data_IF_232603367637
#
_entry.id   IF_232603367637
#
_cell.length_a   1.000
_cell.length_b   1.000
_cell.length_c   1.000
_cell.angle_alpha   90.00
_cell.angle_beta   90.00
_cell.angle_gamma   90.00
#
_symmetry.space_group_name_H-M   'P 1'
#
loop_
_entity.id
_entity.type
_entity.pdbx_description
1 polymer ?
#
# COMPACT_ATOMS: atom_id res chain seq x y z
N UNK A 1 -2.57 20.07 25.75
CA UNK A 1 -1.92 18.63 25.69
C UNK A 1 -2.85 17.50 25.11
N UNK A 2 -2.43 16.48 24.65
CA UNK A 2 -3.40 15.37 23.17
C UNK A 2 -4.81 15.64 23.97
N UNK A 3 -5.09 15.67 25.45
CA UNK A 3 -6.17 15.87 25.56
C UNK A 3 -7.29 16.98 25.35
N UNK A 4 -6.60 17.85 25.10
CA UNK A 4 -7.39 19.31 24.76
C UNK A 4 -7.31 19.14 23.34
N UNK A 5 -6.57 18.50 22.20
CA UNK A 5 -7.14 18.31 21.10
C UNK A 5 -8.10 17.16 20.83
N UNK A 6 -8.79 15.91 21.82
CA UNK A 6 -9.42 15.46 21.59
C UNK A 6 -10.98 16.03 22.04
N UNK A 7 -10.91 17.07 23.18
CA UNK A 7 -11.75 17.75 23.82
C UNK A 7 -12.07 18.40 22.66
N UNK A 8 -11.86 19.18 21.75
CA UNK A 8 -12.18 20.01 20.85
C UNK A 8 -12.58 19.31 19.28
N UNK A 9 -11.48 18.72 18.88
CA UNK A 9 -12.09 17.54 17.90
C UNK A 9 -12.88 16.78 17.91
N UNK A 10 -13.17 16.00 18.77
CA UNK A 10 -14.69 15.00 18.84
C UNK A 10 -15.47 15.59 18.83
N UNK A 11 -16.23 16.78 19.45
CA UNK A 11 -17.47 17.48 19.63
C UNK A 11 -17.31 17.87 18.36
N UNK A 12 -16.57 18.91 17.39
CA UNK A 12 -16.42 19.60 16.59
C UNK A 12 -17.06 18.58 15.13
N UNK A 13 -16.06 17.70 15.40
CA UNK A 13 -16.14 16.02 13.99
C UNK A 13 -17.49 15.93 14.34
N UNK A 14 -18.17 15.89 15.43
CA UNK A 14 -19.92 15.40 15.84
C UNK A 14 -20.80 16.14 15.15
N UNK A 15 -20.37 17.26 15.29
CA UNK A 15 -21.51 18.09 15.24
C UNK A 15 -21.40 18.68 13.42
N UNK A 16 -20.21 18.40 12.88
CA UNK A 16 -20.44 18.45 11.41
C UNK A 16 -20.63 17.15 10.89
N UNK A 17 -20.58 16.02 11.15
CA UNK A 17 -20.81 14.65 10.44
C UNK A 17 -22.02 14.41 10.92
N UNK A 18 -22.77 14.74 11.91
CA UNK A 18 -23.92 14.68 12.34
C UNK A 18 -25.14 16.03 11.24
N UNK A 19 -24.08 16.71 11.10
CA UNK A 19 -24.73 18.15 9.74
C UNK A 19 -24.87 17.44 8.86
N UNK A 20 -23.54 16.68 7.98
CA UNK A 20 -23.58 16.18 6.39
C UNK A 20 -24.31 15.35 6.47
N UNK A 21 -24.71 14.21 7.72
CA UNK A 21 -25.39 13.12 7.52
C UNK A 21 -27.23 13.26 7.49
N UNK A 22 -27.53 14.26 8.05
CA UNK A 22 -28.74 15.36 7.40
C UNK A 22 -28.56 15.46 6.48
N UNK A 23 -27.90 16.46 5.84
CA UNK A 23 -27.85 16.80 4.59
C UNK A 23 -28.45 15.75 3.28
N UNK A 24 -27.35 14.23 3.89
CA UNK A 24 -27.46 13.28 2.78
C UNK A 24 -29.25 12.76 2.76
N UNK A 25 -29.38 12.88 4.00
CA UNK A 25 -31.04 11.98 4.29
C UNK A 25 -31.96 12.61 3.99
N UNK A 26 -31.69 14.21 3.90
CA UNK A 26 -32.98 14.90 3.70
C UNK A 26 -33.28 14.83 1.59
N UNK A 27 -33.13 13.50 0.95
CA UNK A 27 -33.77 13.40 -0.03
C UNK A 27 -33.58 14.63 -0.88
N UNK A 28 -32.26 15.14 -0.98
CA UNK A 28 -32.01 15.95 -2.02
C UNK A 28 -30.85 15.66 -2.70
N UNK A 29 -31.34 15.35 -4.29
CA UNK A 29 -30.70 14.34 -5.28
C UNK A 29 -29.19 15.06 -5.49
N UNK A 30 -28.78 16.60 -5.33
CA UNK A 30 -27.60 17.35 -4.99
C UNK A 30 -26.52 16.65 -4.07
N UNK A 31 -26.89 16.84 -3.00
CA UNK A 31 -26.39 16.23 -1.90
C UNK A 31 -25.98 14.67 -1.58
N UNK A 32 -27.08 14.07 -2.49
CA UNK A 32 -26.59 12.53 -2.37
C UNK A 32 -25.54 12.19 -3.38
N UNK A 33 -25.85 13.17 -4.28
CA UNK A 33 -24.83 12.62 -5.91
C UNK A 33 -23.65 13.51 -5.31
N UNK A 34 -23.11 14.52 -4.25
CA UNK A 34 -22.04 14.92 -4.26
C UNK A 34 -20.81 14.42 -4.22
N UNK A 35 -19.72 14.87 -5.01
CA UNK A 35 -18.40 14.14 -4.84
C UNK A 35 -17.94 14.33 -3.42
N UNK A 36 -18.10 15.74 -3.11
CA UNK A 36 -17.15 15.90 -1.47
C UNK A 36 -17.43 15.29 -0.45
N UNK A 37 -18.52 14.28 -0.49
CA UNK A 37 -19.13 13.46 0.67
C UNK A 37 -18.45 12.38 0.45
N UNK A 38 -18.49 12.01 -0.58
CA UNK A 38 -17.21 10.65 -1.33
C UNK A 38 -15.97 10.80 -0.64
N UNK A 39 -14.99 11.65 -1.05
CA UNK A 39 -13.89 12.27 -0.82
C UNK A 39 -13.98 12.28 0.21
N UNK A 40 -14.32 12.90 1.20
CA UNK A 40 -14.20 12.59 2.55
C UNK A 40 -14.42 10.90 2.98
N UNK A 41 -15.54 10.99 2.52
CA UNK A 41 -15.64 9.18 3.16
C UNK A 41 -14.42 8.35 2.64
N UNK A 42 -14.18 8.39 1.34
CA UNK A 42 -12.83 8.05 0.93
C UNK A 42 -11.47 7.89 1.76
N UNK A 43 -11.41 9.28 1.81
CA UNK A 43 -10.38 9.85 2.42
C UNK A 43 -10.14 9.16 4.04
N UNK A 44 -10.82 9.46 4.78
CA UNK A 44 -11.30 8.99 5.77
C UNK A 44 -10.91 7.37 6.45
N UNK A 45 -11.00 6.39 5.28
CA UNK A 45 -11.45 4.94 5.45
C UNK A 45 -9.76 4.88 4.62
N UNK A 46 -9.50 5.73 3.57
CA UNK A 46 -8.10 5.03 3.56
C UNK A 46 -7.03 5.52 4.17
N UNK A 47 -7.08 6.97 5.05
CA UNK A 47 -6.27 6.72 6.32
C UNK A 47 -6.36 5.94 7.61
N UNK A 48 -7.47 5.65 7.79
CA UNK A 48 -8.16 4.61 8.47
C UNK A 48 -7.64 3.10 8.61
N UNK A 49 -7.39 2.69 7.09
CA UNK A 49 -6.90 0.96 6.34
C UNK A 49 -5.38 1.44 6.13
N UNK A 50 -4.89 2.57 5.95
CA UNK A 50 -3.32 2.60 6.40
C UNK A 50 -2.84 2.46 7.51
N UNK A 51 -3.20 3.22 8.45
CA UNK A 51 -2.60 3.05 10.04
C UNK A 51 -2.73 1.68 10.27
N UNK A 52 -4.26 1.20 10.17
CA UNK A 52 -4.38 0.03 10.72
C UNK A 52 -3.64 -1.15 9.91
N UNK A 53 -2.80 -0.87 8.85
CA UNK A 53 -2.07 -1.72 8.26
C UNK A 53 -0.67 -1.74 8.39
N UNK A 54 -0.63 -0.84 8.75
CA UNK A 54 0.65 -0.13 9.20
C UNK A 54 1.22 -0.63 10.45
N UNK A 55 -0.07 -0.42 10.74
CA UNK A 55 0.19 -1.14 12.61
C UNK A 55 0.34 -3.25 13.01
N UNK A 56 -0.55 -3.43 12.33
CA UNK A 56 -0.40 -4.70 11.71
C UNK A 56 0.18 -5.21 11.13
N UNK A 57 1.57 -5.17 10.06
CA UNK A 57 2.37 -5.24 9.52
C UNK A 57 4.02 -4.61 11.05
N UNK A 58 3.49 -3.80 11.45
CA UNK A 58 4.59 -3.86 12.83
C UNK A 58 4.17 -4.69 13.81
N UNK A 59 3.35 -5.19 13.84
CA UNK A 59 3.04 -6.58 15.16
C UNK A 59 3.60 -7.82 14.58
N UNK A 60 3.02 -8.03 13.11
CA UNK A 60 3.46 -9.32 12.05
C UNK A 60 4.90 -9.18 12.43
N UNK A 61 5.94 -8.07 11.91
CA UNK A 61 7.17 -8.48 11.93
C UNK A 61 7.90 -8.78 13.32
N UNK A 62 7.26 -7.84 14.24
CA UNK A 62 7.37 -8.52 16.21
C UNK A 62 7.24 -9.95 16.40
N UNK A 63 6.22 -10.70 15.67
CA UNK A 63 5.90 -12.41 15.75
C UNK A 63 7.24 -12.83 15.06
N UNK A 64 7.40 -12.45 13.73
CA UNK A 64 8.44 -13.25 12.78
C UNK A 64 9.79 -13.00 13.67
N UNK A 65 10.16 -12.03 14.08
CA UNK A 65 11.34 -11.66 14.83
C UNK A 65 11.29 -12.41 16.17
N UNK A 66 10.50 -12.53 17.21
CA UNK A 66 10.21 -12.98 18.20
C UNK A 66 10.62 -15.12 18.11
N UNK A 67 9.47 -15.67 16.71
CA UNK A 67 10.11 -16.77 16.02
C UNK A 67 11.77 -17.32 15.80
N UNK A 68 12.15 -15.88 15.64
CA UNK A 68 13.58 -16.41 14.65
C UNK A 68 14.37 -15.61 15.62
N UNK A 69 14.17 -15.93 17.05
CA UNK A 69 14.53 -15.51 18.07
C UNK A 69 16.15 -14.82 18.49
N UNK A 70 14.97 -13.40 17.46
CA UNK A 70 15.98 -12.14 17.57
C UNK A 70 14.83 -10.93 18.34
N UNK A 71 15.28 -11.10 19.65
CA UNK A 71 14.53 -10.01 20.37
C UNK A 71 15.63 -8.87 20.37
N UNK A 72 15.23 -7.60 20.81
CA UNK A 72 15.75 -6.01 20.71
C UNK A 72 14.81 -5.96 22.77
N UNK A 73 16.29 -5.52 23.26
CA UNK A 73 15.35 -4.41 24.26
C UNK A 73 14.77 -3.31 24.00
N UNK A 74 13.72 -3.43 24.70
CA UNK A 74 12.67 -2.26 24.11
C UNK A 74 11.89 -2.31 22.81
N UNK A 75 11.76 -3.54 22.18
CA UNK A 75 10.84 -3.99 21.32
C UNK A 75 9.01 -3.51 21.48
N UNK A 76 9.40 -2.69 20.28
CA UNK A 76 8.16 -2.11 20.18
C UNK A 76 6.43 -2.75 21.03
N UNK A 77 6.43 -1.37 21.89
CA UNK A 77 5.04 -1.75 22.88
C UNK A 77 4.19 -2.14 21.82
N UNK A 78 3.44 -3.34 21.94
CA UNK A 78 2.33 -4.22 21.41
C UNK A 78 1.17 -2.96 21.50
N UNK A 79 0.99 -3.01 22.60
CA UNK A 79 0.49 -1.59 23.70
C UNK A 79 -0.08 -0.61 22.40
N UNK A 80 0.68 0.23 22.05
CA UNK A 80 0.84 1.24 20.98
C UNK A 80 0.26 1.20 20.08
N UNK A 81 0.92 -0.45 18.94
CA UNK A 81 0.21 -0.55 17.96
C UNK A 81 -1.19 -1.08 17.83
N UNK A 82 -1.64 -2.08 19.13
CA UNK A 82 -2.83 -2.47 19.47
C UNK A 82 -3.58 -1.20 19.76
N UNK A 83 -2.95 -0.20 20.37
CA UNK A 83 -4.10 1.25 20.54
C UNK A 83 -4.62 1.85 19.61
N UNK A 84 -3.56 2.13 18.10
CA UNK A 84 -3.49 2.25 17.22
C UNK A 84 -4.45 1.76 16.56
N UNK A 85 -4.69 0.13 16.58
CA UNK A 85 -5.44 -0.29 15.18
C UNK A 85 -6.62 -0.20 15.70
N UNK A 86 -6.88 -0.58 17.19
CA UNK A 86 -8.34 -0.16 17.98
C UNK A 86 -9.21 1.25 17.18
N UNK A 87 -8.35 1.84 17.49
CA UNK A 87 -8.79 3.87 17.19
C UNK A 87 -9.12 3.68 16.02
N UNK A 88 -8.07 3.55 15.07
CA UNK A 88 -7.69 3.75 13.35
C UNK A 88 -9.28 2.63 12.87
N UNK A 89 -8.86 1.43 13.53
CA UNK A 89 -9.75 0.47 12.73
C UNK A 89 -11.42 0.44 12.94
N UNK A 90 -11.31 1.06 13.93
CA UNK A 90 -12.66 1.91 14.95
C UNK A 90 -13.30 2.89 13.66
N UNK A 91 -12.65 3.53 13.62
CA UNK A 91 -12.62 4.78 12.99
C UNK A 91 -12.55 4.31 11.18
N UNK A 92 -12.60 3.26 10.73
CA UNK A 92 -12.28 2.91 9.45
C UNK A 92 -13.35 2.13 9.62
N UNK A 93 -14.31 1.07 10.09
CA UNK A 93 -15.16 0.27 10.46
C UNK A 93 -16.32 0.90 10.06
N UNK A 94 -16.49 2.59 11.03
CA UNK A 94 -17.50 3.30 11.18
C UNK A 94 -18.02 4.15 9.60
N UNK A 95 -16.87 4.62 9.23
CA UNK A 95 -16.88 4.90 7.67
C UNK A 95 -17.14 4.49 6.50
N UNK A 96 -16.43 3.36 6.51
CA UNK A 96 -16.58 1.95 6.06
C UNK A 96 -18.38 1.24 5.68
N UNK A 97 -18.63 0.88 6.79
CA UNK A 97 -20.08 0.88 7.10
C UNK A 97 -20.99 1.94 6.23
N UNK A 98 -20.73 3.43 6.03
CA UNK A 98 -21.70 4.42 6.05
C UNK A 98 -21.37 4.42 4.41
N UNK A 99 -20.03 4.18 4.19
CA UNK A 99 -19.88 4.36 2.42
C UNK A 99 -20.97 3.30 1.66
N UNK A 100 -20.67 1.99 2.60
CA UNK A 100 -21.29 0.69 1.94
C UNK A 100 -22.83 1.57 1.78
N UNK A 101 -22.94 1.55 2.74
CA UNK A 101 -24.54 2.07 2.46
C UNK A 101 -24.93 3.54 2.02
N UNK A 102 -24.27 4.36 1.50
CA UNK A 102 -24.35 5.35 0.52
C UNK A 102 -24.52 4.74 -0.57
N UNK A 103 -23.49 3.58 -1.16
CA UNK A 103 -23.40 2.93 -2.01
C UNK A 103 -24.51 1.48 -2.58
N UNK A 104 -25.61 1.45 -1.66
CA UNK A 104 -26.96 0.28 -1.72
C UNK A 104 -27.56 0.68 -2.39
N UNK A 105 -28.46 1.72 -2.67
CA UNK A 105 -29.38 2.10 -3.37
C UNK A 105 -29.53 3.63 -4.42
N UNK A 106 -28.31 3.89 -4.79
CA UNK A 106 -28.18 4.94 -5.85
C UNK A 106 -27.32 4.59 -7.04
N UNK A 107 -27.90 5.16 -8.09
CA UNK A 107 -27.08 5.19 -9.35
C UNK A 107 -25.42 5.80 -9.01
N UNK A 108 -24.85 5.53 -9.15
CA UNK A 108 -23.52 6.16 -9.00
C UNK A 108 -23.05 7.55 -9.88
N UNK A 109 -22.70 9.33 -9.85
CA UNK A 109 -22.74 10.04 -10.29
C UNK A 109 -20.93 9.58 -11.27
N UNK A 110 -20.88 10.03 -12.53
CA UNK A 110 -19.26 10.19 -12.64
C UNK A 110 -18.63 10.66 -12.13
N UNK A 111 -18.92 11.74 -11.33
CA UNK A 111 -17.47 12.30 -10.59
C UNK A 111 -17.20 11.27 -9.13
N UNK A 112 -18.33 10.62 -8.72
CA UNK A 112 -18.19 9.79 -7.79
C UNK A 112 -17.60 8.62 -8.00
N UNK A 113 -17.79 8.34 -8.95
CA UNK A 113 -17.24 6.98 -9.59
C UNK A 113 -15.57 7.44 -10.12
N UNK A 114 -15.29 9.01 -10.27
CA UNK A 114 -13.86 8.71 -10.62
C UNK A 114 -13.18 8.87 -8.71
N UNK A 115 -13.96 9.38 -8.00
CA UNK A 115 -13.36 9.42 -6.49
C UNK A 115 -13.35 7.72 -6.21
N UNK A 116 -13.87 7.12 -6.01
CA UNK A 116 -13.42 5.92 -5.67
C UNK A 116 -13.07 4.61 -6.79
N UNK A 117 -12.73 5.30 -7.80
CA UNK A 117 -11.56 4.88 -8.71
C UNK A 117 -9.81 5.37 -8.18
N UNK A 118 -9.98 6.53 -8.41
CA UNK A 118 -8.66 7.26 -7.32
C UNK A 118 -8.26 6.53 -6.11
N UNK A 119 -9.48 6.10 -4.93
CA UNK A 119 -9.37 5.40 -3.69
C UNK A 119 -8.73 4.12 -3.86
N UNK A 120 -9.67 3.03 -4.77
CA UNK A 120 -8.63 2.02 -5.32
C UNK A 120 -7.84 1.62 -5.35
N UNK A 121 -7.47 2.71 -6.41
CA UNK A 121 -5.72 2.70 -7.39
C UNK A 121 -4.73 3.39 -6.00
N UNK A 122 -5.11 3.78 -5.53
CA UNK A 122 -4.37 4.54 -4.27
C UNK A 122 -3.87 3.38 -3.31
N UNK A 123 -4.96 2.51 -2.84
CA UNK A 123 -4.95 1.28 -1.72
C UNK A 123 -3.85 0.27 -2.90
N UNK A 124 -4.49 0.10 -3.53
CA UNK A 124 -3.54 -0.81 -4.25
C UNK A 124 -2.29 -0.49 -4.91
N UNK A 125 -1.71 0.79 -5.04
CA UNK A 125 -0.64 1.48 -5.28
C UNK A 125 0.57 1.32 -3.99
N UNK A 126 -0.34 1.15 -2.79
CA UNK A 126 0.34 1.32 -1.10
C UNK A 126 0.53 -0.14 -1.34
N UNK A 127 -0.44 -0.89 -1.24
CA UNK A 127 -0.27 -2.42 -0.92
C UNK A 127 1.09 -2.86 -2.32
N UNK A 128 1.03 -2.42 -3.18
CA UNK A 128 1.84 -3.11 -4.54
C UNK A 128 3.21 -2.63 -3.95
N UNK A 129 3.48 -1.48 -3.45
CA UNK A 129 4.24 -0.76 -3.05
C UNK A 129 5.06 -1.85 -2.03
N UNK A 130 4.44 -2.34 -0.67
CA UNK A 130 4.74 -3.17 0.30
C UNK A 130 5.47 -4.14 -0.07
N UNK A 131 4.18 -4.85 -1.09
CA UNK A 131 4.93 -6.32 -1.47
C UNK A 131 6.23 -6.45 -2.45
N UNK A 132 6.13 -5.34 -3.65
CA UNK A 132 7.68 -4.79 -4.01
C UNK A 132 8.26 -4.76 -3.16
N UNK A 133 8.86 -4.02 -1.94
CA UNK A 133 9.77 -4.39 -0.98
C UNK A 133 10.00 -5.29 -0.24
N UNK A 134 8.66 -5.45 0.19
CA UNK A 134 9.14 -6.90 0.94
C UNK A 134 9.86 -8.13 -0.27
N UNK A 135 9.08 -8.61 -1.21
CA UNK A 135 9.79 -9.16 -2.33
C UNK A 135 11.28 -8.91 -2.58
N UNK A 136 11.65 -7.96 -2.71
CA UNK A 136 13.34 -7.43 -2.68
C UNK A 136 14.05 -7.87 -2.02
N UNK A 137 13.40 -7.43 -0.82
CA UNK A 137 13.86 -7.30 0.49
C UNK A 137 14.13 -9.20 0.61
N UNK A 138 13.42 -10.04 0.73
CA UNK A 138 13.89 -11.48 1.21
C UNK A 138 14.28 -12.07 0.22
N UNK A 139 13.97 -11.48 -1.25
CA UNK A 139 15.42 -12.19 -2.36
C UNK A 139 16.60 -11.60 -2.25
N UNK A 140 16.83 -10.17 -1.53
CA UNK A 140 18.45 -9.60 -1.41
C UNK A 140 18.73 -10.10 -0.07
N UNK A 141 18.11 -10.49 0.81
CA UNK A 141 18.19 -11.19 2.31
C UNK A 141 18.90 -12.96 2.28
N UNK A 142 18.48 -13.66 1.07
CA UNK A 142 18.56 -14.68 0.52
C UNK A 142 20.16 -14.95 -0.20
N UNK A 143 20.31 -13.95 -1.09
CA UNK A 143 21.57 -13.39 -1.61
C UNK A 143 22.74 -13.23 -0.69
N UNK A 144 22.53 -12.52 0.06
CA UNK A 144 23.05 -11.71 0.66
C UNK A 144 23.73 -13.06 1.81
N UNK A 145 22.72 -13.74 2.68
CA UNK A 145 23.00 -15.07 3.09
C UNK A 145 24.26 -15.89 2.83
N UNK A 146 24.60 -15.84 1.43
CA UNK A 146 25.44 -16.82 1.35
C UNK A 146 27.12 -16.11 1.04
N UNK A 147 26.87 -14.63 1.51
CA UNK A 147 28.13 -13.93 1.77
C UNK A 147 28.63 -13.83 3.41
N UNK A 148 27.61 -13.24 4.41
CA UNK A 148 27.54 -12.80 5.73
C UNK A 148 26.92 -13.73 6.56
N UNK A 149 26.29 -14.65 6.03
CA UNK A 149 25.49 -15.98 6.61
C UNK A 149 24.10 -15.76 7.30
N UNK A 150 23.32 -15.87 7.97
CA UNK A 150 22.00 -15.49 8.31
C UNK A 150 22.42 -15.51 9.66
N UNK A 151 22.47 -14.29 10.03
CA UNK A 151 22.57 -13.75 11.30
C UNK A 151 21.31 -12.74 11.79
N UNK A 152 21.73 -12.45 12.86
CA UNK A 152 20.21 -11.43 13.72
C UNK A 152 20.14 -10.43 12.97
N UNK A 153 21.24 -9.89 12.46
CA UNK A 153 20.71 -8.65 11.25
C UNK A 153 19.56 -9.07 9.71
N UNK A 154 20.13 -10.20 9.41
CA UNK A 154 19.22 -10.74 8.17
C UNK A 154 18.19 -11.51 9.00
N UNK A 155 17.52 -12.29 9.75
CA UNK A 155 16.33 -12.36 10.25
C UNK A 155 15.83 -11.28 11.06
N UNK A 156 15.97 -10.18 11.29
CA UNK A 156 15.67 -9.10 11.61
C UNK A 156 15.23 -8.20 10.46
N UNK A 157 15.92 -8.27 9.40
CA UNK A 157 15.40 -8.03 7.88
C UNK A 157 14.38 -8.69 7.33
N UNK A 158 14.33 -10.04 7.52
CA UNK A 158 13.63 -11.05 6.90
C UNK A 158 11.85 -10.80 7.50
N UNK A 159 12.84 -10.71 8.72
CA UNK A 159 10.72 -10.61 9.31
C UNK A 159 9.98 -9.14 9.09
N UNK A 160 10.70 -8.00 8.99
CA UNK A 160 10.32 -6.90 8.57
C UNK A 160 9.27 -7.43 6.68
N UNK A 161 10.57 -7.58 5.92
CA UNK A 161 10.22 -8.06 4.49
C UNK A 161 9.01 -9.43 4.31
N UNK A 162 9.23 -9.96 5.47
CA UNK A 162 7.97 -11.14 5.12
C UNK A 162 6.60 -10.31 5.51
N UNK A 163 6.88 -9.26 6.42
CA UNK A 163 5.19 -8.66 7.03
C UNK A 163 4.78 -7.81 6.04
N UNK A 164 5.77 -7.34 5.20
CA UNK A 164 5.67 -6.27 4.28
C UNK A 164 4.74 -6.83 3.42
N UNK A 165 5.45 -8.21 2.92
CA UNK A 165 4.23 -9.10 1.72
C UNK A 165 3.45 -9.84 2.22
N UNK A 166 3.19 -9.98 3.54
CA UNK A 166 2.00 -10.96 4.06
C UNK A 166 0.75 -9.57 4.00
N UNK A 167 1.23 -8.13 4.57
CA UNK A 167 0.41 -7.48 4.63
C UNK A 167 0.26 -6.57 3.59
N UNK A 168 0.90 -6.78 2.24
CA UNK A 168 1.17 -5.79 0.91
C UNK A 168 0.13 -5.95 0.39
N UNK A 169 0.19 -8.16 0.07
CA UNK A 169 -0.35 -8.85 -0.82
C UNK A 169 -2.07 -8.58 -1.26
N UNK A 170 -2.42 -8.62 0.20
CA UNK A 170 -3.80 -8.60 -0.43
C UNK A 170 -4.21 -7.05 -0.04
N UNK A 171 -4.10 -5.98 0.70
CA UNK A 171 -4.07 -4.76 -0.27
C UNK A 171 -3.99 -4.56 -1.39
N UNK A 172 -2.98 -4.66 -1.95
CA UNK A 172 -3.11 -4.83 -3.36
C UNK A 172 -3.89 -5.32 -4.19
N UNK A 173 -4.35 -6.93 -3.88
CA UNK A 173 -4.74 -7.49 -4.79
C UNK A 173 -6.56 -7.48 -5.02
N UNK A 174 -6.95 -7.13 -3.75
CA UNK A 174 -8.10 -6.87 -3.46
C UNK A 174 -8.51 -5.77 -4.64
N UNK A 175 -8.32 -4.48 -4.59
CA UNK A 175 -8.16 -3.48 -4.93
C UNK A 175 -8.46 -3.46 -6.81
N UNK A 176 -7.06 -3.88 -6.55
CA UNK A 176 -6.86 -4.31 -7.67
C UNK A 176 -7.61 -4.94 -8.78
N UNK A 177 -7.65 -6.31 -8.08
CA UNK A 177 -8.66 -7.35 -9.41
C UNK A 177 -9.93 -6.74 -9.64
N UNK A 178 -10.61 -6.43 -7.96
CA UNK A 178 -11.97 -5.13 -8.57
C UNK A 178 -12.28 -4.08 -9.77
N UNK A 179 -10.98 -3.56 -9.32
CA UNK A 179 -10.94 -2.31 -11.01
C UNK A 179 -10.59 -3.05 -11.73
N UNK A 180 -9.21 -4.14 -12.33
CA UNK A 180 -9.51 -5.03 -13.68
C UNK A 180 -10.31 -6.06 -14.10
N UNK A 181 -11.46 -6.12 -13.33
CA UNK A 181 -12.53 -7.11 -13.24
C UNK A 181 -13.56 -5.67 -14.30
N UNK A 182 -14.19 -4.64 -13.53
CA UNK A 182 -14.52 -3.85 -14.03
C UNK A 182 -13.93 -3.11 -15.46
N UNK A 183 -12.79 -3.16 -15.39
CA UNK A 183 -11.98 -2.78 -16.55
C UNK A 183 -12.04 -4.27 -18.02
N UNK A 184 -12.67 -5.44 -17.31
CA UNK A 184 -12.75 -6.30 -18.55
C UNK A 184 -14.09 -6.12 -18.75
N UNK A 185 -14.94 -5.47 -18.12
CA UNK A 185 -16.65 -5.45 -18.54
C UNK A 185 -16.89 -4.93 -19.55
N UNK A 186 -17.36 -5.87 -20.55
CA UNK A 186 -17.87 -5.12 -22.23
C UNK A 186 -19.08 -4.17 -21.88
N UNK A 187 -19.37 -3.35 -20.91
CA UNK A 187 -20.71 -2.90 -20.68
C UNK A 187 -19.93 -1.20 -20.81
N UNK A 188 -20.92 0.37 -21.04
CA UNK A 188 -19.79 0.91 -21.29
C UNK A 188 -19.46 1.59 -19.70
N UNK A 189 -19.41 1.18 -18.90
CA UNK A 189 -18.83 1.27 -17.77
C UNK A 189 -17.77 0.96 -17.85
N UNK A 190 -17.41 -0.32 -18.25
CA UNK A 190 -16.16 -0.96 -18.22
C UNK A 190 -15.34 -0.36 -19.31
N UNK A 191 -15.93 0.38 -20.34
CA UNK A 191 -15.35 1.15 -21.18
C UNK A 191 -14.61 2.31 -20.82
N UNK A 192 -15.63 2.54 -19.37
CA UNK A 192 -14.99 3.95 -19.09
C UNK A 192 -14.01 3.74 -17.71
N UNK A 193 -13.71 2.60 -17.54
CA UNK A 193 -12.94 2.25 -17.16
C UNK A 193 -11.42 1.97 -17.42
N UNK A 194 -11.43 1.35 -18.00
CA UNK A 194 -10.70 1.14 -19.52
C UNK A 194 -9.59 2.60 -19.38
N UNK A 195 -10.68 3.64 -20.10
CA UNK A 195 -10.19 5.02 -20.58
C UNK A 195 -9.30 5.87 -19.13
N UNK A 196 -9.96 5.25 -18.19
CA UNK A 196 -9.69 6.26 -16.66
C UNK A 196 -8.08 6.54 -16.73
N UNK A 197 -7.75 8.03 -16.40
CA UNK A 197 -6.50 8.79 -16.29
C UNK A 197 -5.99 7.75 -15.00
N UNK A 198 -6.77 7.65 -14.27
CA UNK A 198 -6.11 7.24 -12.63
C UNK A 198 -5.72 6.13 -13.00
N UNK A 199 -6.48 4.82 -13.68
CA UNK A 199 -5.89 3.57 -14.19
C UNK A 199 -4.01 3.95 -14.96
N UNK A 200 -4.32 4.94 -16.22
CA UNK A 200 -3.33 4.56 -16.59
C UNK A 200 -2.29 5.33 -15.68
N UNK A 201 -2.15 6.65 -15.16
CA UNK A 201 -1.08 6.98 -13.71
C UNK A 201 -0.64 5.89 -12.86
N UNK A 202 -1.34 4.82 -12.10
CA UNK A 202 -1.60 3.63 -11.54
C UNK A 202 -0.26 2.76 -12.49
N UNK A 203 -0.29 2.65 -13.67
CA UNK A 203 0.20 2.18 -14.65
C UNK A 203 1.31 2.30 -14.68
N UNK A 204 1.59 3.69 -15.37
CA UNK A 204 2.87 4.14 -15.55
C UNK A 204 3.54 4.22 -14.38
N UNK A 205 3.38 5.17 -13.74
CA UNK A 205 3.90 5.38 -12.52
C UNK A 205 4.65 3.95 -11.72
N UNK A 206 4.19 2.81 -11.77
CA UNK A 206 5.14 1.15 -11.55
C UNK A 206 6.01 0.76 -12.99
N UNK A 207 5.46 0.99 -14.23
CA UNK A 207 5.95 0.57 -15.43
C UNK A 207 7.38 1.49 -15.08
N UNK A 208 6.83 2.61 -15.14
CA UNK A 208 8.44 3.78 -14.77
C UNK A 208 9.11 3.14 -13.92
N UNK A 209 8.79 3.48 -12.53
CA UNK A 209 9.47 2.90 -12.16
C UNK A 209 10.06 1.27 -11.97
N UNK A 210 9.53 0.46 -12.15
CA UNK A 210 10.60 -0.87 -12.90
C UNK A 210 11.11 -0.42 -13.93
N UNK A 211 11.20 0.50 -14.89
CA UNK A 211 11.85 0.80 -15.87
C UNK A 211 13.55 1.31 -15.46
N UNK A 212 13.24 1.92 -14.85
CA UNK A 212 14.20 3.19 -13.52
C UNK A 212 15.07 2.27 -12.82
N UNK A 213 14.07 1.38 -12.04
CA UNK A 213 14.68 0.39 -10.96
C UNK A 213 15.98 -0.74 -12.03
N UNK A 214 15.12 -1.20 -13.50
CA UNK A 214 16.03 -2.04 -14.07
C UNK A 214 17.37 -1.27 -14.60
N UNK A 215 17.22 0.45 -15.36
CA UNK A 215 18.18 1.03 -15.87
C UNK A 215 19.15 1.07 -14.61
N UNK A 216 18.87 1.35 -13.26
CA UNK A 216 20.02 2.00 -12.33
C UNK A 216 20.57 0.69 -11.87
N UNK A 217 19.82 -0.50 -11.85
CA UNK A 217 20.35 -1.66 -11.33
C UNK A 217 21.47 -2.26 -11.99
N UNK A 218 21.27 -1.96 -13.80
CA UNK A 218 21.99 -2.98 -14.35
C UNK A 218 23.21 -1.22 -15.20
N UNK A 219 22.88 0.03 -14.34
CA UNK A 219 24.53 0.60 -14.54
C UNK A 219 25.37 -0.09 -13.29
N UNK A 220 24.55 0.10 -12.23
CA UNK A 220 25.03 -0.30 -11.16
C UNK A 220 26.49 -1.74 -10.80
N UNK A 221 25.46 -2.77 -11.93
CA UNK A 221 26.09 -3.97 -12.06
C UNK A 221 27.50 -4.19 -12.81
N UNK A 222 26.88 -3.16 -14.48
CA UNK A 222 28.13 -2.91 -15.25
C UNK A 222 29.00 -1.82 -14.55
N UNK A 223 29.24 -1.04 -13.85
CA UNK A 223 30.35 -0.27 -12.90
C UNK A 223 30.46 -1.46 -11.94
N UNK A 224 30.56 -1.84 -10.99
CA UNK A 224 31.01 -2.48 -10.59
C UNK A 224 31.68 -4.34 -11.37
N UNK A 225 31.51 -4.48 -12.49
CA UNK A 225 31.78 -5.46 -13.18
C UNK A 225 33.31 -4.83 -13.74
N UNK A 226 33.08 -3.67 -14.39
CA UNK A 226 34.37 -2.40 -15.14
C UNK A 226 35.39 -2.42 -13.59
N UNK A 227 35.06 -2.04 -12.43
CA UNK A 227 35.93 -1.86 -11.32
C UNK A 227 36.45 -3.01 -11.15
N UNK A 228 36.03 -3.89 -10.68
CA UNK A 228 36.62 -5.56 -11.13
C UNK A 228 37.61 -5.67 -12.18
N UNK A 229 37.42 -5.51 -13.28
CA UNK A 229 38.00 -5.28 -14.65
C UNK A 229 38.86 -4.61 -14.14
N UNK A 230 39.41 -3.35 -13.58
CA UNK A 230 40.56 -2.47 -14.23
C UNK A 230 41.22 -2.38 -12.93
N UNK A 231 40.67 -2.23 -12.21
CA UNK A 231 41.36 -2.17 -10.11
C UNK A 231 41.55 -3.63 -9.51
N UNK A 232 40.89 -4.87 -10.24
CA UNK A 232 40.80 -6.12 -9.73
C UNK A 232 40.16 -6.65 -7.96
N UNK A 233 39.36 -5.35 -7.95
CA UNK A 233 38.33 -5.38 -7.00
C UNK A 233 36.87 -5.95 -7.11
N UNK A 234 36.65 -7.51 -6.96
CA UNK A 234 35.52 -8.07 -7.03
C UNK A 234 34.69 -7.93 -5.79
N UNK A 235 33.43 -7.33 -6.49
CA UNK A 235 32.13 -7.06 -6.31
C UNK A 235 31.75 -8.56 -5.02
N UNK A 236 31.42 -7.86 -3.76
CA UNK A 236 30.52 -9.38 -2.89
C UNK A 236 29.27 -9.08 -3.53
N UNK A 237 29.01 -10.89 -2.99
CA UNK A 237 27.09 -10.99 -3.51
C UNK A 237 26.05 -10.20 -2.81
N UNK A 238 27.44 -9.19 -1.22
CA UNK A 238 26.04 -8.27 -0.26
C UNK A 238 26.05 -6.79 -1.22
N UNK A 239 26.65 -6.75 -2.06
CA UNK A 239 27.22 -5.19 -2.62
C UNK A 239 25.85 -5.55 -3.70
N UNK A 240 25.44 -6.96 -4.33
CA UNK A 240 25.14 -7.03 -5.69
C UNK A 240 23.22 -7.41 -5.24
N UNK A 241 23.10 -8.35 -4.07
CA UNK A 241 22.16 -9.10 -4.04
C UNK A 241 20.66 -8.15 -4.18
N UNK A 242 20.85 -6.76 -3.23
CA UNK A 242 19.87 -5.67 -3.33
C UNK A 242 19.80 -5.56 -5.05
N UNK A 243 20.47 -5.06 -5.94
CA UNK A 243 20.61 -4.56 -7.19
C UNK A 243 20.10 -5.78 -8.17
N UNK A 244 20.26 -7.17 -7.76
CA UNK A 244 19.70 -8.56 -8.72
C UNK A 244 18.61 -8.70 -7.96
N UNK A 245 18.08 -8.61 -6.98
CA UNK A 245 16.63 -8.54 -6.55
C UNK A 245 15.64 -7.47 -7.29
N UNK A 246 16.17 -5.85 -6.93
CA UNK A 246 15.18 -5.15 -7.42
C UNK A 246 15.47 -5.73 -8.89
N UNK A 247 16.37 -5.94 -9.71
CA UNK A 247 15.94 -6.03 -11.81
C UNK A 247 15.07 -7.31 -11.58
N UNK A 248 15.77 -7.98 -11.27
CA UNK A 248 14.24 -9.54 -11.18
C UNK A 248 12.84 -8.79 -10.64
N UNK A 249 12.82 -8.37 -9.24
CA UNK A 249 11.01 -8.12 -9.64
C UNK A 249 10.79 -6.74 -10.39
N UNK A 250 11.90 -5.88 -10.83
CA UNK A 250 11.33 -4.62 -11.58
C UNK A 250 10.89 -5.52 -13.08
N UNK A 251 11.80 -6.57 -13.44
CA UNK A 251 11.06 -7.21 -14.30
C UNK A 251 9.95 -7.68 -15.02
N UNK A 252 9.65 -8.41 -13.12
CA UNK A 252 8.20 -9.10 -13.16
C UNK A 252 7.07 -8.43 -13.25
N UNK A 253 7.66 -6.63 -12.93
CA UNK A 253 6.45 -5.78 -12.55
C UNK A 253 5.81 -5.47 -14.05
N UNK A 254 7.23 -5.18 -14.74
CA UNK A 254 6.99 -5.15 -16.12
C UNK A 254 6.54 -5.25 -16.83
N UNK A 255 6.72 -6.85 -16.85
CA UNK A 255 5.62 -7.68 -17.77
C UNK A 255 4.42 -8.07 -17.32
N UNK A 256 4.00 -7.90 -16.09
CA UNK A 256 2.62 -8.13 -15.11
C UNK A 256 1.96 -6.84 -15.49
N UNK A 257 2.59 -5.48 -15.91
CA UNK A 257 1.51 -4.47 -15.91
C UNK A 257 2.13 -3.42 -17.34
N UNK A 258 2.86 -4.02 -17.87
CA UNK A 258 2.94 -3.45 -19.09
C UNK A 258 1.87 -4.33 -20.14
N UNK A 259 1.74 -5.41 -20.08
CA UNK A 259 -0.04 -5.69 -20.75
C UNK A 259 -1.42 -5.43 -20.07
N UNK A 260 -1.29 -4.95 -19.18
CA UNK A 260 -2.81 -4.88 -18.14
C UNK A 260 -3.32 -3.34 -18.80
#
# INVERSE_FOLDING_TARGET
SEITRLLIGVPLWLIFWRWAQRLFDSLDRREQESALRKVYLYGVVFVGSLGSVTSATGILAGILRRALGVTSEGEGDIRTSLSAIIALGMLWAYHAFILRDDTTGAQEAPRQAAVRRLYFYLVAAVGLSALLVGLIGDISVIIRSFDVGFGSPLRTEVSWFTAAIIAGLPVWLLPWRQEQNRALETSPEGASARSSIVRKIYLYLFVFAATVTVLSGTMYIVYQLLNWLLISSAPSLSDLGTWIASILIAVCVWLYHGFA
#
